data_IF_958370120477
#
_entry.id   IF_958370120477
#
_cell.length_a   1.000
_cell.length_b   1.000
_cell.length_c   1.000
_cell.angle_alpha   90.00
_cell.angle_beta   90.00
_cell.angle_gamma   90.00
#
_symmetry.space_group_name_H-M   'P 1'
#
loop_
_entity.id
_entity.type
_entity.pdbx_description
1 polymer ?
#
# COMPACT_ATOMS: atom_id res chain seq x y z
N UNK A 1 -54.28 -67.08 -21.74
CA UNK A 1 -54.42 -65.46 -21.06
C UNK A 1 -53.56 -64.77 -20.52
N UNK A 2 -52.06 -64.36 -20.71
CA UNK A 2 -50.95 -63.92 -19.74
C UNK A 2 -50.95 -62.26 -20.03
N UNK A 3 -51.81 -61.62 -18.97
CA UNK A 3 -51.38 -60.53 -19.24
C UNK A 3 -49.91 -59.74 -18.31
N UNK A 4 -49.16 -59.22 -19.24
CA UNK A 4 -47.77 -58.77 -18.58
C UNK A 4 -48.25 -57.19 -18.07
N UNK A 5 -48.05 -56.36 -16.99
CA UNK A 5 -48.01 -55.43 -16.83
C UNK A 5 -46.63 -55.17 -17.00
N UNK A 6 -46.96 -54.14 -17.57
CA UNK A 6 -45.71 -52.80 -17.54
C UNK A 6 -45.27 -51.97 -17.27
N UNK A 7 -44.67 -52.04 -16.13
CA UNK A 7 -44.49 -50.98 -15.37
C UNK A 7 -43.33 -49.74 -15.94
N UNK A 8 -43.61 -48.56 -16.45
CA UNK A 8 -42.39 -47.69 -16.67
C UNK A 8 -42.28 -47.05 -15.90
N UNK A 9 -41.23 -47.01 -15.29
CA UNK A 9 -40.32 -45.82 -14.83
C UNK A 9 -39.76 -45.23 -15.10
N UNK A 10 -40.27 -43.69 -14.82
CA UNK A 10 -39.85 -42.63 -15.44
C UNK A 10 -38.84 -42.02 -14.23
N UNK A 11 -37.29 -41.94 -14.62
CA UNK A 11 -36.62 -41.23 -13.97
C UNK A 11 -36.35 -39.50 -13.94
N UNK A 12 -37.24 -39.30 -13.10
CA UNK A 12 -36.43 -37.40 -13.02
C UNK A 12 -35.49 -37.19 -12.75
N UNK A 13 -34.46 -36.89 -13.63
CA UNK A 13 -33.58 -36.33 -13.51
C UNK A 13 -33.71 -34.89 -12.93
N UNK A 14 -33.05 -34.45 -11.74
CA UNK A 14 -33.10 -33.58 -10.66
C UNK A 14 -32.15 -33.32 -10.72
N UNK A 15 -31.26 -32.08 -12.16
CA UNK A 15 -30.29 -30.98 -12.13
C UNK A 15 -30.40 -30.28 -10.45
N UNK A 16 -29.67 -30.27 -9.90
CA UNK A 16 -29.06 -29.43 -8.92
C UNK A 16 -28.17 -28.22 -9.36
N UNK A 17 -28.29 -27.08 -9.50
CA UNK A 17 -28.12 -26.25 -10.15
C UNK A 17 -27.11 -25.13 -8.38
N UNK A 18 -25.92 -26.09 -8.32
CA UNK A 18 -25.19 -25.91 -7.10
C UNK A 18 -24.79 -24.24 -8.02
N UNK A 19 -25.90 -23.37 -7.23
CA UNK A 19 -24.99 -22.28 -7.24
C UNK A 19 -23.62 -21.76 -6.59
N UNK A 20 -22.43 -21.45 -7.43
CA UNK A 20 -20.80 -21.14 -6.69
C UNK A 20 -21.16 -20.22 -6.09
N UNK A 21 -21.01 -20.33 -4.82
CA UNK A 21 -20.55 -18.61 -4.46
C UNK A 21 -19.22 -18.34 -4.53
N UNK A 22 -19.56 -17.39 -5.13
CA UNK A 22 -18.30 -16.36 -5.09
C UNK A 22 -17.71 -16.09 -3.83
N UNK A 23 -15.82 -16.72 -4.58
CA UNK A 23 -15.65 -16.68 -3.08
C UNK A 23 -15.15 -15.25 -2.59
N UNK A 24 -14.95 -14.69 -1.53
CA UNK A 24 -14.94 -13.11 -0.88
C UNK A 24 -13.68 -12.73 -1.23
N UNK A 25 -13.91 -11.78 -1.67
CA UNK A 25 -12.60 -10.57 -2.08
C UNK A 25 -11.83 -10.38 -0.80
N UNK A 26 -10.85 -10.67 -0.82
CA UNK A 26 -9.70 -10.20 0.62
C UNK A 26 -9.35 -8.77 0.07
N UNK A 27 -10.26 -8.14 0.93
CA UNK A 27 -9.52 -6.58 1.18
C UNK A 27 -8.41 -6.54 2.20
N UNK A 28 -7.31 -5.82 1.61
CA UNK A 28 -6.32 -5.74 2.35
C UNK A 28 -5.61 -4.23 2.62
N UNK A 29 -4.67 -3.82 3.48
CA UNK A 29 -3.89 -2.63 3.96
C UNK A 29 -2.89 -2.13 4.53
N UNK A 30 -1.76 -1.23 4.20
CA UNK A 30 -0.85 -1.31 5.13
C UNK A 30 -1.08 -0.74 6.61
N UNK A 31 -0.21 -0.65 7.32
CA UNK A 31 -0.38 -1.10 8.83
C UNK A 31 -0.87 0.48 8.82
N UNK A 32 -0.24 1.73 8.41
CA UNK A 32 -0.06 3.12 9.20
C UNK A 32 -2.08 3.21 9.44
N UNK A 33 -2.42 4.15 9.31
CA UNK A 33 -3.62 5.05 9.85
C UNK A 33 -4.94 5.06 8.86
N UNK A 34 -3.74 5.60 7.58
CA UNK A 34 -4.36 5.72 6.27
C UNK A 34 -4.48 5.01 5.74
N UNK A 35 -3.62 3.73 5.45
CA UNK A 35 -3.93 2.44 4.77
C UNK A 35 -5.51 1.83 5.52
N UNK A 36 -5.25 1.93 6.86
CA UNK A 36 -6.72 1.39 7.01
C UNK A 36 -8.37 1.90 7.12
N UNK A 37 -7.81 3.12 6.95
CA UNK A 37 -9.04 4.07 6.12
C UNK A 37 -9.52 3.35 4.68
N UNK A 38 -8.74 3.83 3.80
CA UNK A 38 -8.23 3.30 2.31
C UNK A 38 -8.64 2.17 1.98
N UNK A 39 -8.45 0.94 3.33
CA UNK A 39 -9.17 -0.57 2.59
C UNK A 39 -10.20 -0.10 3.41
N UNK A 40 -10.71 0.08 4.50
CA UNK A 40 -12.28 0.14 4.77
C UNK A 40 -13.02 0.78 3.44
N UNK A 41 -12.47 1.75 2.75
CA UNK A 41 -13.03 2.59 1.97
C UNK A 41 -13.34 1.45 0.71
N UNK A 42 -12.58 0.76 0.32
CA UNK A 42 -12.49 0.15 -0.57
C UNK A 42 -13.29 -0.99 -0.46
N UNK A 43 -13.87 -1.86 0.73
CA UNK A 43 -14.11 -2.74 1.33
C UNK A 43 -15.98 -2.22 1.27
N UNK A 44 -16.30 -1.25 2.01
CA UNK A 44 -17.64 -0.60 2.37
C UNK A 44 -17.62 -0.32 0.23
N UNK A 45 -17.27 0.07 -0.94
CA UNK A 45 -17.60 0.11 -1.90
C UNK A 45 -18.11 -1.36 -2.66
N UNK A 46 -17.23 -2.49 -2.45
CA UNK A 46 -17.32 -3.62 -3.05
C UNK A 46 -18.44 -3.96 -2.56
N UNK A 47 -18.92 -4.12 -1.37
CA UNK A 47 -20.22 -4.40 -0.51
C UNK A 47 -20.85 -3.56 -0.91
N UNK A 48 -21.27 -2.40 -1.23
CA UNK A 48 -21.92 -1.41 -1.64
C UNK A 48 -22.58 -2.10 -3.02
N UNK A 49 -21.76 -2.57 -3.78
CA UNK A 49 -22.09 -3.18 -5.35
C UNK A 49 -22.71 -4.81 -5.09
N UNK A 50 -22.74 -5.36 -3.93
CA UNK A 50 -23.38 -6.32 -3.27
C UNK A 50 -22.09 -7.34 -3.72
N UNK A 51 -21.22 -7.17 -3.61
CA UNK A 51 -20.09 -7.95 -3.37
C UNK A 51 -19.45 -8.83 -1.92
N UNK A 52 -19.26 -10.43 -2.20
CA UNK A 52 -18.80 -10.19 -0.93
C UNK A 52 -16.76 -10.03 -0.43
N UNK A 53 -17.34 -9.43 0.95
CA UNK A 53 -15.91 -8.97 0.99
C UNK A 53 -14.87 -9.56 2.40
N UNK A 54 -13.71 -10.05 2.78
CA UNK A 54 -13.05 -10.63 3.69
C UNK A 54 -12.33 -9.03 4.16
N UNK A 55 -12.11 -8.55 5.40
CA UNK A 55 -11.54 -7.65 5.45
C UNK A 55 -10.01 -7.93 6.26
N UNK A 56 -9.02 -8.14 5.50
CA UNK A 56 -7.38 -8.35 6.32
C UNK A 56 -6.22 -7.02 6.47
N UNK A 57 -7.23 -6.24 6.85
CA UNK A 57 -6.40 -4.75 7.04
C UNK A 57 -5.49 -4.76 7.85
N UNK A 58 -4.49 -3.24 7.78
CA UNK A 58 -3.53 -3.52 8.18
C UNK A 58 -2.50 -4.59 8.66
N UNK A 59 -2.15 -5.00 7.28
CA UNK A 59 -1.42 -6.87 7.26
C UNK A 59 0.01 -6.18 7.60
N UNK A 60 0.78 -5.03 7.41
CA UNK A 60 1.91 -4.97 7.55
C UNK A 60 2.36 -3.43 6.95
N UNK A 61 3.89 -3.75 6.28
CA UNK A 61 4.22 -2.39 5.93
C UNK A 61 3.91 -2.77 3.99
N UNK A 62 4.51 -2.09 2.98
CA UNK A 62 4.55 -1.82 1.83
C UNK A 62 5.22 -3.48 1.56
N UNK A 63 6.27 -4.43 1.87
CA UNK A 63 6.77 -5.43 1.43
C UNK A 63 5.65 -6.57 2.04
N UNK A 64 5.12 -6.35 3.31
CA UNK A 64 4.46 -7.83 3.20
C UNK A 64 3.52 -7.66 2.56
N UNK A 65 2.64 -6.50 2.56
CA UNK A 65 1.16 -6.75 1.51
C UNK A 65 1.11 -6.83 0.53
N UNK A 66 2.66 -6.31 -0.23
CA UNK A 66 2.89 -6.51 -1.77
C UNK A 66 3.00 -8.05 -1.98
N UNK A 67 4.04 -9.03 -1.22
CA UNK A 67 4.12 -10.24 -1.01
C UNK A 67 2.57 -10.95 -0.61
N UNK A 68 1.47 -10.49 -0.15
CA UNK A 68 0.70 -10.96 0.18
C UNK A 68 -0.69 -11.14 -1.25
N UNK A 69 -0.40 -9.92 -1.73
CA UNK A 69 -1.04 -10.00 -2.85
C UNK A 69 -0.75 -10.63 -4.33
N UNK A 70 0.56 -10.95 -4.47
CA UNK A 70 1.50 -11.72 -5.24
C UNK A 70 1.13 -13.13 -5.00
N UNK A 71 1.26 -13.59 -4.05
CA UNK A 71 0.85 -14.81 -3.68
C UNK A 71 -0.66 -15.25 -3.59
N UNK A 72 -1.95 -14.43 -3.59
CA UNK A 72 -3.09 -14.51 -3.72
C UNK A 72 -3.59 -14.94 -1.83
N UNK A 73 -2.97 -14.13 -0.92
CA UNK A 73 -3.38 -14.47 0.16
C UNK A 73 -4.61 -12.91 0.33
N UNK A 74 -4.60 -11.97 -0.66
CA UNK A 74 -5.44 -11.10 -0.22
C UNK A 74 -5.37 -10.67 -2.14
N UNK A 75 -6.61 -9.83 -2.58
CA UNK A 75 -7.41 -9.44 -3.79
C UNK A 75 -6.82 -8.54 -4.05
N UNK A 76 -7.14 -7.66 -2.95
CA UNK A 76 -6.36 -5.85 -3.32
C UNK A 76 -6.17 -5.43 -1.90
N UNK A 77 -5.37 -4.13 -2.54
CA UNK A 77 -4.90 -2.87 -1.28
C UNK A 77 -4.88 -1.63 -1.89
N UNK A 78 -4.57 -0.47 -1.06
CA UNK A 78 -4.31 0.85 -1.74
C UNK A 78 -3.18 0.38 -1.94
N UNK A 79 -2.08 0.83 -2.77
CA UNK A 79 -0.87 1.32 -3.27
C UNK A 79 -0.33 2.84 -4.12
N UNK A 80 1.03 3.26 -3.63
CA UNK A 80 1.25 4.59 -4.43
C UNK A 80 2.30 3.95 -5.31
N UNK A 81 2.10 4.59 -6.58
CA UNK A 81 3.13 4.64 -7.48
C UNK A 81 4.54 4.91 -7.27
N UNK A 82 4.89 5.87 -6.48
CA UNK A 82 5.88 5.82 -6.21
C UNK A 82 7.03 4.54 -5.30
N UNK A 83 5.98 3.86 -4.92
CA UNK A 83 6.69 2.68 -4.58
C UNK A 83 7.38 1.26 -5.85
N UNK A 84 6.06 1.63 -6.77
CA UNK A 84 6.49 0.92 -7.84
C UNK A 84 7.67 0.96 -8.47
N UNK A 85 8.52 1.52 -8.33
CA UNK A 85 10.18 2.40 -8.74
C UNK A 85 10.95 1.35 -8.16
N UNK A 86 10.58 1.06 -6.43
CA UNK A 86 11.42 0.11 -5.71
C UNK A 86 10.78 -1.43 -6.21
N UNK A 87 10.02 -1.66 -6.81
CA UNK A 87 9.63 -2.88 -6.79
C UNK A 87 9.76 -3.72 -8.21
N UNK A 88 10.40 -2.55 -9.10
CA UNK A 88 10.70 -2.98 -10.28
C UNK A 88 12.15 -2.72 -10.47
N UNK A 89 13.00 -1.73 -9.76
CA UNK A 89 14.84 -1.66 -9.60
C UNK A 89 14.61 -0.50 -10.61
N UNK A 90 13.74 0.47 -10.46
CA UNK A 90 13.86 1.29 -11.76
C UNK A 90 13.48 2.94 -10.59
N UNK A 91 14.24 3.31 -9.47
CA UNK A 91 13.92 4.16 -9.10
C UNK A 91 14.67 5.36 -9.49
N UNK A 92 15.84 5.19 -10.59
CA UNK A 92 16.79 6.45 -11.36
C UNK A 92 16.09 6.60 -12.50
N UNK A 93 14.77 6.26 -12.72
CA UNK A 93 13.84 6.50 -13.87
C UNK A 93 12.94 8.03 -13.45
N UNK A 94 13.09 9.18 -14.58
CA UNK A 94 12.40 10.30 -14.40
C UNK A 94 10.63 9.84 -14.47
N UNK A 95 10.59 8.96 -15.24
CA UNK A 95 8.84 8.55 -15.25
C UNK A 95 8.54 8.89 -13.52
N UNK A 96 8.81 8.16 -12.76
CA UNK A 96 8.11 8.19 -11.23
C UNK A 96 7.94 9.49 -11.01
N UNK A 97 8.63 10.94 -11.48
CA UNK A 97 8.73 12.22 -11.01
C UNK A 97 7.36 12.84 -11.35
N UNK A 98 6.17 12.28 -12.45
CA UNK A 98 5.20 12.48 -12.84
C UNK A 98 4.11 11.50 -12.75
N UNK A 99 3.09 11.90 -12.24
CA UNK A 99 1.72 10.85 -11.54
C UNK A 99 1.23 10.34 -12.38
N UNK A 100 1.06 10.88 -13.77
CA UNK A 100 0.10 10.04 -14.98
C UNK A 100 1.39 9.25 -15.43
N UNK A 101 2.51 9.20 -15.88
CA UNK A 101 3.47 8.54 -16.20
C UNK A 101 3.86 7.36 -15.38
N UNK A 102 4.34 7.83 -14.04
CA UNK A 102 4.41 6.76 -13.30
C UNK A 102 3.22 5.82 -12.80
N UNK A 103 2.01 6.00 -12.74
CA UNK A 103 0.92 5.08 -12.85
C UNK A 103 0.74 4.04 -14.21
N UNK A 104 1.26 4.78 -15.30
CA UNK A 104 1.11 4.16 -16.51
C UNK A 104 2.29 2.47 -16.52
N UNK A 105 3.13 3.02 -16.09
CA UNK A 105 4.52 2.62 -15.61
C UNK A 105 4.45 1.01 -14.82
N UNK A 106 3.56 1.83 -13.90
CA UNK A 106 3.56 0.70 -12.82
C UNK A 106 2.56 -0.10 -13.23
N UNK A 107 1.19 0.13 -13.91
CA UNK A 107 0.03 -0.65 -14.47
C UNK A 107 1.28 -1.52 -15.78
N UNK A 108 1.79 -1.34 -16.43
CA UNK A 108 2.10 -1.95 -17.24
C UNK A 108 2.92 -3.01 -17.03
N UNK A 109 4.32 -2.41 -16.08
CA UNK A 109 5.27 -3.71 -15.65
C UNK A 109 4.52 -4.90 -14.06
N UNK A 110 3.31 -4.67 -13.87
CA UNK A 110 2.47 -5.34 -12.79
C UNK A 110 1.81 -6.20 -13.94
N UNK A 111 1.35 -6.06 -14.84
CA UNK A 111 0.31 -6.40 -15.74
C UNK A 111 1.23 -7.86 -16.23
N UNK A 112 2.64 -7.14 -16.90
CA UNK A 112 3.21 -7.98 -17.31
C UNK A 112 4.39 -8.97 -16.79
N UNK A 113 4.24 -8.70 -15.72
CA UNK A 113 5.60 -9.30 -14.55
C UNK A 113 4.47 -10.56 -13.73
N UNK A 114 3.02 -10.04 -12.71
CA UNK A 114 2.99 -10.23 -11.84
C UNK A 114 1.39 -10.52 -12.09
N UNK A 115 0.48 -10.60 -13.21
CA UNK A 115 -0.76 -11.22 -13.51
C UNK A 115 -1.65 -9.82 -12.81
N UNK A 116 -0.86 -8.12 -12.12
CA UNK A 116 -1.70 -7.56 -11.16
C UNK A 116 -1.97 -6.43 -12.08
N UNK A 117 -3.64 -5.65 -11.62
CA UNK A 117 -3.87 -4.58 -12.29
C UNK A 117 -3.90 -3.51 -11.36
N UNK A 118 -3.64 -2.23 -11.85
CA UNK A 118 -4.18 -0.62 -10.92
C UNK A 118 -4.75 -0.08 -11.74
N UNK A 119 -5.89 0.01 -10.91
CA UNK A 119 -7.07 0.43 -11.25
C UNK A 119 -6.42 2.08 -11.30
N UNK A 120 -7.38 3.05 -11.59
CA UNK A 120 -7.44 4.27 -11.99
C UNK A 120 -6.74 5.18 -10.42
N UNK A 121 -5.83 5.91 -10.75
CA UNK A 121 -5.35 6.82 -9.44
C UNK A 121 -6.09 7.37 -9.05
N UNK A 122 -6.47 7.57 -7.52
CA UNK A 122 -7.12 8.56 -6.77
C UNK A 122 -6.25 10.26 -7.16
N UNK A 123 -6.93 11.30 -7.33
CA UNK A 123 -6.85 12.67 -7.48
C UNK A 123 -5.78 12.88 -6.32
N UNK A 124 -5.32 12.49 -5.56
CA UNK A 124 -4.28 12.81 -4.33
C UNK A 124 -2.97 12.41 -4.27
N UNK A 125 -2.35 13.25 -3.68
CA UNK A 125 -0.73 13.56 -3.35
C UNK A 125 -0.30 12.77 -2.23
N UNK A 126 0.25 11.66 -2.15
CA UNK A 126 0.40 11.67 -0.64
C UNK A 126 2.29 11.62 -0.52
N UNK A 127 2.67 12.25 -0.61
CA UNK A 127 4.19 12.40 -0.49
C UNK A 127 4.97 12.53 0.76
N UNK A 128 5.88 11.69 0.95
CA UNK A 128 6.66 11.48 2.21
C UNK A 128 6.85 13.34 2.50
N UNK A 129 7.11 13.51 3.55
CA UNK A 129 7.97 14.93 4.05
C UNK A 129 8.46 14.55 5.73
N UNK A 130 9.31 15.35 6.02
CA UNK A 130 9.94 15.66 7.46
C UNK A 130 9.42 16.77 7.57
N UNK A 131 8.29 17.06 8.69
CA UNK A 131 8.07 18.18 9.60
C UNK A 131 8.87 18.80 10.93
N UNK A 132 8.96 19.93 11.01
CA UNK A 132 9.69 20.52 11.96
C UNK A 132 9.03 21.56 12.75
N UNK A 133 9.20 21.54 13.77
CA UNK A 133 8.45 22.77 14.67
C UNK A 133 8.86 24.19 14.65
N UNK A 134 7.94 25.09 14.31
CA UNK A 134 8.10 26.35 13.65
C UNK A 134 9.42 27.20 14.65
N UNK A 135 9.71 27.10 16.17
CA UNK A 135 10.86 27.52 16.75
C UNK A 135 12.65 26.72 15.72
N UNK A 136 11.79 25.43 15.42
CA UNK A 136 13.18 24.75 15.34
C UNK A 136 13.64 24.87 13.62
N UNK A 137 12.43 25.24 13.16
CA UNK A 137 13.06 26.10 11.62
C UNK A 137 13.15 27.34 11.57
N UNK A 138 13.06 28.53 12.37
CA UNK A 138 13.37 29.55 12.53
C UNK A 138 14.72 29.98 13.03
N UNK A 139 15.06 29.33 13.96
CA UNK A 139 15.85 29.15 15.09
C UNK A 139 17.49 28.71 14.01
N UNK A 140 17.32 27.53 13.18
CA UNK A 140 17.96 27.02 12.43
C UNK A 140 18.17 27.42 11.14
N UNK A 141 17.22 28.36 10.20
CA UNK A 141 16.46 28.87 9.32
C UNK A 141 16.54 27.45 8.28
N UNK A 142 15.87 26.64 8.23
CA UNK A 142 15.07 25.67 7.84
C UNK A 142 14.31 25.90 6.51
N UNK A 143 14.49 26.05 5.64
CA UNK A 143 13.23 26.56 4.89
C UNK A 143 13.01 24.94 3.98
N UNK A 144 14.08 24.54 3.52
CA UNK A 144 13.98 23.12 2.44
C UNK A 144 14.70 21.98 3.18
N UNK A 145 14.56 20.79 2.16
CA UNK A 145 15.50 19.82 2.77
C UNK A 145 16.84 19.90 2.60
N UNK A 146 17.25 20.41 1.87
CA UNK A 146 18.64 20.80 1.93
C UNK A 146 19.05 21.50 3.18
N UNK A 147 18.39 22.55 3.62
CA UNK A 147 18.77 23.54 4.60
C UNK A 147 18.46 22.41 6.14
N UNK A 148 17.85 21.66 5.75
CA UNK A 148 17.69 20.19 7.11
C UNK A 148 18.85 19.48 6.60
N UNK A 149 18.80 18.54 5.81
CA UNK A 149 20.08 17.72 5.71
C UNK A 149 21.36 18.35 5.81
N UNK A 150 21.87 19.64 5.40
CA UNK A 150 22.87 20.37 5.57
C UNK A 150 23.23 20.73 7.31
N UNK A 151 22.10 21.18 7.85
CA UNK A 151 22.39 21.49 9.39
C UNK A 151 22.24 20.47 10.26
N UNK A 152 22.08 18.96 9.76
CA UNK A 152 22.05 17.74 10.59
C UNK A 152 23.25 17.31 10.12
N UNK A 153 23.93 17.49 8.84
CA UNK A 153 25.69 17.12 8.48
C UNK A 153 26.83 17.40 9.15
N UNK A 154 26.03 18.84 9.58
CA UNK A 154 26.65 19.82 11.13
C UNK A 154 26.87 19.67 12.18
N UNK A 155 26.16 18.65 12.78
CA UNK A 155 26.04 18.52 14.25
C UNK A 155 24.28 18.94 14.86
N UNK A 156 23.65 19.37 13.90
CA UNK A 156 22.40 19.54 14.48
C UNK A 156 21.75 18.80 14.95
N UNK A 157 21.07 18.90 16.71
CA UNK A 157 20.17 17.95 17.56
C UNK A 157 18.74 17.80 16.91
N UNK A 158 18.81 16.56 16.26
CA UNK A 158 17.29 15.76 15.27
C UNK A 158 16.90 14.73 16.77
N UNK A 159 16.13 14.85 16.60
CA UNK A 159 15.44 13.14 16.79
C UNK A 159 13.88 13.29 16.04
N UNK A 160 13.86 12.19 15.30
CA UNK A 160 12.80 11.79 14.35
C UNK A 160 11.97 10.76 14.62
N UNK A 161 11.10 11.20 15.04
CA UNK A 161 9.89 10.83 15.21
C UNK A 161 9.16 9.92 13.99
N UNK A 162 9.03 8.38 13.57
CA UNK A 162 8.63 8.41 12.46
C UNK A 162 8.06 6.88 12.61
N UNK A 163 7.13 6.58 10.91
CA UNK A 163 6.45 4.58 10.90
C UNK A 163 7.77 3.77 10.83
N UNK A 164 7.85 3.12 11.34
CA UNK A 164 8.43 1.73 10.56
C UNK A 164 8.63 1.86 9.22
N UNK A 165 7.72 2.16 8.12
CA UNK A 165 7.76 1.87 7.33
C UNK A 165 8.78 3.81 5.92
N UNK A 166 8.76 4.38 6.74
CA UNK A 166 9.15 5.74 6.43
C UNK A 166 10.81 5.65 6.72
N UNK A 167 11.16 4.65 8.24
CA UNK A 167 12.41 4.47 8.40
C UNK A 167 13.14 3.30 7.12
N UNK A 168 12.39 2.42 6.98
CA UNK A 168 13.30 1.39 6.72
C UNK A 168 12.68 1.17 5.13
N UNK A 169 12.22 1.74 4.53
CA UNK A 169 11.84 1.68 3.16
C UNK A 169 13.23 2.23 2.31
N UNK A 170 13.53 1.92 1.30
CA UNK A 170 14.44 2.56 0.42
C UNK A 170 14.13 3.65 -0.46
N UNK A 171 12.49 3.85 -0.64
CA UNK A 171 12.22 4.90 -1.11
C UNK A 171 11.92 6.41 -0.10
N UNK A 172 11.88 6.21 1.39
CA UNK A 172 12.03 7.12 2.23
C UNK A 172 13.16 7.96 2.62
N UNK A 173 13.02 7.48 4.18
CA UNK A 173 14.52 7.81 4.54
C UNK A 173 15.72 7.71 4.22
N UNK A 174 15.92 6.57 3.99
CA UNK A 174 17.18 6.04 2.96
C UNK A 174 17.61 6.72 1.41
N UNK A 175 16.60 7.26 0.63
CA UNK A 175 16.83 7.86 -0.16
C UNK A 175 16.80 9.47 0.10
N UNK A 176 15.86 9.86 1.12
CA UNK A 176 16.46 11.58 1.75
C UNK A 176 17.51 11.64 1.97
N UNK A 177 18.25 10.76 3.05
CA UNK A 177 19.46 10.56 3.45
C UNK A 177 20.62 10.51 2.19
N UNK A 178 20.45 10.22 1.12
CA UNK A 178 21.27 9.97 0.31
C UNK A 178 21.13 11.78 -1.00
N UNK A 179 20.00 11.87 -1.34
CA UNK A 179 19.50 13.26 -1.64
C UNK A 179 20.27 14.46 -1.01
N UNK A 180 19.95 14.37 0.43
CA UNK A 180 20.25 15.74 0.82
C UNK A 180 21.27 15.65 2.20
N UNK A 181 22.25 14.48 1.59
CA UNK A 181 23.74 14.69 2.18
C UNK A 181 23.17 14.22 3.93
N UNK A 182 22.80 13.70 4.32
CA UNK A 182 22.44 13.30 6.13
C UNK A 182 22.63 11.75 6.28
N UNK A 183 22.82 11.59 7.64
CA UNK A 183 22.21 10.61 8.00
C UNK A 183 22.25 10.59 9.53
N UNK A 184 21.20 10.11 9.88
CA UNK A 184 20.59 9.41 11.46
C UNK A 184 21.14 8.28 12.43
N UNK A 185 22.06 8.35 13.48
CA UNK A 185 21.68 7.11 13.98
C UNK A 185 20.70 6.68 14.33
N UNK A 186 21.36 5.38 15.08
CA UNK A 186 19.54 4.81 15.65
C UNK A 186 18.69 5.29 16.75
N UNK A 187 19.86 6.08 17.54
CA UNK A 187 19.55 6.81 18.91
C UNK A 187 19.23 8.05 18.53
N UNK A 188 18.88 8.64 17.36
CA UNK A 188 18.43 9.92 16.41
C UNK A 188 16.83 9.43 16.26
N UNK A 189 16.28 8.10 16.19
CA UNK A 189 15.13 7.94 15.46
C UNK A 189 14.35 7.11 16.31
N UNK A 190 13.18 7.50 16.19
CA UNK A 190 11.61 6.97 17.15
C UNK A 190 11.35 6.40 16.88
N UNK A 191 11.05 4.93 16.31
CA UNK A 191 9.82 4.05 15.58
C UNK A 191 8.31 4.07 16.50
N UNK A 192 7.55 4.46 15.63
CA UNK A 192 6.23 4.76 16.26
C UNK A 192 5.48 3.52 15.38
N UNK A 193 4.60 2.70 16.62
CA UNK A 193 3.71 1.70 15.75
C UNK A 193 2.32 2.88 15.23
N UNK A 194 2.13 2.30 14.23
CA UNK A 194 1.14 2.75 13.31
C UNK A 194 1.47 4.46 12.58
N UNK A 195 2.23 5.33 12.82
CA UNK A 195 2.50 6.33 12.11
C UNK A 195 1.51 7.65 13.03
N UNK A 196 1.23 7.23 13.93
CA UNK A 196 0.65 8.43 14.65
C UNK A 196 1.99 9.62 14.99
N UNK A 197 2.40 10.33 14.49
CA UNK A 197 3.40 11.18 14.60
C UNK A 197 3.52 12.31 15.51
N UNK A 198 1.34 12.55 15.46
CA UNK A 198 1.13 13.57 16.04
C UNK A 198 1.24 13.75 17.55
N UNK A 199 1.51 13.08 18.48
CA UNK A 199 1.69 12.47 19.75
C UNK A 199 3.13 12.53 19.88
N UNK A 200 4.10 13.08 19.20
CA UNK A 200 5.56 13.08 19.36
C UNK A 200 5.83 14.47 19.54
N UNK A 201 5.05 15.40 18.95
CA UNK A 201 5.69 17.43 18.81
C UNK A 201 5.41 17.80 20.04
#
# INVERSE_FOLDING_TARGET
MKNSLRITVSATLTVALASAAAADITVSSKIDTEGGLLGNVIALALEDAGLPVERRLQLGGTQVVREALLSGQIDIYPEYTGNAAFFFNEADSDVWKDAEAAHARAAELDAAQNDVTWLTSAPANNTWAIAVTGPVAQDNNLTTMSDFGAWVAQGGTVKLAASTEFVSSPAVLPAMQDTYGFELDADQTVILSGGDTAATI
#
